data_IF_879092815460
#
_entry.id   IF_879092815460
#
_cell.length_a   1.000
_cell.length_b   1.000
_cell.length_c   1.000
_cell.angle_alpha   90.00
_cell.angle_beta   90.00
_cell.angle_gamma   90.00
#
_symmetry.space_group_name_H-M   'P 1'
#
loop_
_entity.id
_entity.type
_entity.pdbx_description
1 polymer ?
#
# COMPACT_ATOMS: atom_id res chain seq x y z
N UNK A 1 69.19 -3.13 -34.31
CA UNK A 1 68.40 -2.62 -34.77
C UNK A 1 66.76 -2.87 -34.68
N UNK A 2 66.57 -2.54 -33.61
CA UNK A 2 65.03 -2.41 -33.22
C UNK A 2 63.67 -2.63 -33.79
N UNK A 3 62.53 -3.33 -33.24
CA UNK A 3 62.03 -2.91 -32.35
C UNK A 3 60.62 -3.95 -31.84
N UNK A 4 60.45 -4.90 -30.70
CA UNK A 4 59.57 -5.76 -30.86
C UNK A 4 58.19 -4.98 -30.46
N UNK A 5 57.23 -4.85 -31.14
CA UNK A 5 55.75 -4.65 -30.92
C UNK A 5 54.81 -5.97 -30.01
N UNK A 6 54.45 -5.35 -29.01
CA UNK A 6 53.10 -6.19 -28.09
C UNK A 6 52.34 -5.28 -28.90
N UNK A 7 51.22 -5.98 -28.88
CA UNK A 7 49.77 -5.88 -28.73
C UNK A 7 49.27 -6.12 -27.56
N UNK A 8 49.24 -4.72 -26.99
CA UNK A 8 48.70 -4.58 -25.68
C UNK A 8 46.92 -4.81 -25.92
N UNK A 9 46.21 -5.48 -25.58
CA UNK A 9 44.47 -5.45 -25.50
C UNK A 9 44.27 -4.73 -24.22
N UNK A 10 43.84 -3.11 -24.64
CA UNK A 10 43.48 -2.25 -23.16
C UNK A 10 41.95 -2.96 -23.02
N UNK A 11 41.65 -4.16 -22.10
CA UNK A 11 40.22 -4.32 -21.44
C UNK A 11 39.67 -3.41 -20.92
N UNK A 12 38.82 -2.18 -20.96
CA UNK A 12 37.84 -1.38 -20.49
C UNK A 12 36.74 -2.28 -19.41
N UNK A 13 37.64 -2.29 -17.68
CA UNK A 13 36.65 -2.98 -16.91
C UNK A 13 35.30 -1.79 -16.91
N UNK A 14 34.24 -2.12 -17.24
CA UNK A 14 33.65 -0.44 -16.84
C UNK A 14 32.52 -1.23 -15.33
N UNK A 15 33.29 -0.55 -13.54
CA UNK A 15 32.80 -0.91 -12.78
C UNK A 15 31.51 -0.39 -12.68
N UNK A 16 30.35 -1.08 -12.55
CA UNK A 16 28.98 -0.74 -12.06
C UNK A 16 29.15 -0.25 -10.93
N UNK A 17 29.08 0.55 -10.30
CA UNK A 17 29.38 0.88 -8.74
C UNK A 17 27.44 0.91 -8.59
N UNK A 18 27.04 -0.24 -7.67
CA UNK A 18 26.31 -0.07 -7.42
C UNK A 18 25.35 1.11 -6.29
N UNK A 19 25.27 1.98 -6.33
CA UNK A 19 24.39 3.20 -5.47
C UNK A 19 23.62 2.04 -4.13
N UNK A 20 24.09 1.75 -3.23
CA UNK A 20 23.54 1.68 -2.12
C UNK A 20 22.51 2.63 -1.86
N UNK A 21 21.52 2.95 -2.21
CA UNK A 21 20.72 3.93 -1.52
C UNK A 21 20.53 3.64 -0.11
N UNK A 22 21.13 4.23 0.75
CA UNK A 22 20.56 4.44 2.43
C UNK A 22 18.98 4.74 2.44
N UNK A 23 18.34 3.62 3.11
CA UNK A 23 17.18 4.56 3.20
C UNK A 23 17.13 5.18 4.20
N UNK A 24 17.17 6.32 3.90
CA UNK A 24 17.02 7.18 5.06
C UNK A 24 15.53 6.85 5.83
N UNK A 25 16.22 6.80 6.93
CA UNK A 25 15.11 6.39 8.40
C UNK A 25 13.98 6.80 7.93
N UNK A 26 12.38 6.29 7.81
CA UNK A 26 11.22 6.84 8.03
C UNK A 26 11.24 7.55 9.13
N UNK A 27 11.19 9.07 9.48
CA UNK A 27 11.00 9.44 10.32
C UNK A 27 9.26 9.70 11.04
N UNK A 28 8.97 9.08 11.53
CA UNK A 28 7.62 8.86 12.05
C UNK A 28 7.43 9.69 12.79
N UNK A 29 6.03 10.20 12.64
CA UNK A 29 5.44 11.49 13.61
C UNK A 29 5.44 10.66 15.08
N UNK A 30 5.68 11.49 16.09
CA UNK A 30 4.91 11.21 17.21
C UNK A 30 3.55 11.34 17.06
N UNK A 31 2.99 10.03 17.31
CA UNK A 31 1.44 9.61 16.74
C UNK A 31 0.94 8.69 17.56
N UNK A 32 0.08 8.89 18.46
CA UNK A 32 -0.86 7.90 19.48
C UNK A 32 -2.49 8.11 19.45
N UNK A 33 -3.05 7.25 18.71
CA UNK A 33 -4.49 7.78 19.10
C UNK A 33 -5.53 6.46 18.79
N UNK A 34 -6.75 6.64 19.98
CA UNK A 34 -7.51 5.44 20.11
C UNK A 34 -8.38 5.42 18.72
N UNK A 35 -8.77 3.90 18.23
CA UNK A 35 -9.69 3.88 17.24
C UNK A 35 -10.97 4.93 17.13
N UNK A 36 -11.73 5.81 18.86
CA UNK A 36 -12.70 6.58 18.97
C UNK A 36 -11.84 8.02 18.06
N UNK A 37 -11.07 8.21 18.45
CA UNK A 37 -9.95 10.07 18.25
C UNK A 37 -9.89 9.76 16.89
N UNK A 38 -9.48 8.63 15.92
CA UNK A 38 -9.41 8.45 15.00
C UNK A 38 -10.79 8.63 13.93
N UNK A 39 -12.00 7.74 14.71
CA UNK A 39 -13.14 8.50 13.97
C UNK A 39 -13.93 9.74 14.24
N UNK A 40 -13.58 9.83 14.75
CA UNK A 40 -13.55 11.83 15.31
C UNK A 40 -13.14 13.00 14.28
N UNK A 41 -12.06 12.18 14.34
CA UNK A 41 -10.45 13.34 12.80
C UNK A 41 -11.51 13.28 11.62
N UNK A 42 -11.65 14.75 11.17
CA UNK A 42 -12.69 14.99 9.74
C UNK A 42 -11.54 13.99 8.70
N UNK A 43 -12.34 13.57 7.86
CA UNK A 43 -12.12 12.76 6.60
C UNK A 43 -11.30 13.69 5.90
N UNK A 44 -9.86 13.21 5.52
CA UNK A 44 -8.76 13.54 4.31
C UNK A 44 -9.30 13.61 3.05
N UNK A 45 -10.08 12.76 2.94
CA UNK A 45 -10.55 12.02 1.70
C UNK A 45 -8.97 11.36 0.81
N UNK A 46 -8.80 11.01 0.16
CA UNK A 46 -8.10 9.98 -0.26
C UNK A 46 -8.13 8.07 -1.55
N UNK A 47 -6.95 8.11 -1.85
CA UNK A 47 -7.20 6.54 -2.90
C UNK A 47 -7.68 5.58 -2.11
N UNK A 48 -7.54 5.85 -0.52
CA UNK A 48 -8.05 4.62 0.13
C UNK A 48 -9.82 4.35 -0.14
N UNK A 49 -10.33 5.17 -0.55
CA UNK A 49 -12.06 5.40 -0.77
C UNK A 49 -12.23 4.97 -1.63
N UNK A 50 -11.35 4.42 -2.61
CA UNK A 50 -11.95 4.14 -3.97
C UNK A 50 -13.14 5.15 -4.63
N UNK A 51 -13.16 6.09 -4.49
CA UNK A 51 -14.41 6.79 -5.16
C UNK A 51 -15.71 6.48 -4.54
N UNK A 52 -15.67 5.89 -3.57
CA UNK A 52 -17.00 5.56 -3.02
C UNK A 52 -17.35 6.64 -2.08
N UNK A 53 -18.83 6.99 -2.37
CA UNK A 53 -19.51 7.81 -1.07
C UNK A 53 -19.64 7.34 -0.06
N UNK A 54 -19.95 6.31 0.31
CA UNK A 54 -19.97 5.49 1.43
C UNK A 54 -18.57 5.18 2.16
N UNK A 55 -17.39 5.61 1.89
CA UNK A 55 -16.26 5.34 2.72
C UNK A 55 -15.61 6.47 2.92
N UNK A 56 -15.50 7.19 3.80
CA UNK A 56 -14.49 7.87 4.62
C UNK A 56 -12.85 7.60 4.81
N UNK A 57 -12.07 8.65 4.27
CA UNK A 57 -10.30 8.47 4.64
C UNK A 57 -10.24 9.62 5.87
N UNK A 58 -9.25 9.04 6.62
CA UNK A 58 -8.65 9.54 7.25
C UNK A 58 -7.04 8.92 7.10
N UNK A 59 -6.67 10.03 6.86
CA UNK A 59 -4.96 9.80 6.94
C UNK A 59 -4.53 10.11 8.21
N UNK A 60 -3.49 9.10 8.40
CA UNK A 60 -2.56 8.81 9.99
C UNK A 60 -1.66 9.24 9.58
N UNK A 61 -0.75 8.51 8.81
CA UNK A 61 0.62 8.72 8.26
C UNK A 61 0.70 8.33 6.70
N UNK A 62 1.71 9.26 6.11
CA UNK A 62 2.17 9.71 4.59
C UNK A 62 1.18 9.83 3.97
N UNK A 63 1.30 9.57 2.70
CA UNK A 63 0.08 9.63 1.22
C UNK A 63 -0.29 8.47 0.56
N UNK A 64 -1.37 8.10 0.79
CA UNK A 64 -1.56 6.45 -0.04
C UNK A 64 -1.45 6.50 -1.72
N UNK A 65 -1.21 8.07 -2.42
CA UNK A 65 -0.87 8.31 -3.44
C UNK A 65 0.49 8.01 -4.01
N UNK A 66 1.31 8.61 -2.93
CA UNK A 66 2.95 8.26 -3.39
C UNK A 66 3.53 6.83 -2.97
N UNK A 67 4.93 6.79 -3.36
CA UNK A 67 5.62 5.67 -2.79
C UNK A 67 6.25 5.82 -1.38
N UNK A 68 5.48 4.58 -0.46
CA UNK A 68 6.13 4.27 0.45
C UNK A 68 5.17 4.12 1.63
N UNK A 69 5.39 4.02 3.12
CA UNK A 69 4.91 3.83 3.85
C UNK A 69 3.75 4.53 4.15
N UNK A 70 2.19 4.30 4.65
CA UNK A 70 1.50 4.57 4.79
C UNK A 70 0.43 4.32 5.91
N UNK A 71 -0.25 5.21 6.96
CA UNK A 71 -1.77 4.58 7.56
C UNK A 71 -2.74 5.43 7.22
N UNK A 72 -3.83 4.44 7.23
CA UNK A 72 -5.26 5.07 6.90
C UNK A 72 -6.47 4.60 7.90
N UNK A 73 -7.43 5.35 8.63
CA UNK A 73 -8.41 4.60 8.72
C UNK A 73 -9.74 5.01 7.57
N UNK A 74 -10.43 3.45 7.40
CA UNK A 74 -11.44 4.09 6.32
C UNK A 74 -12.80 3.67 7.46
N UNK A 75 -13.68 4.59 7.00
CA UNK A 75 -14.99 4.56 7.91
C UNK A 75 -16.11 4.01 6.28
N UNK A 76 -16.15 2.84 6.73
CA UNK A 76 -17.26 2.33 5.55
C UNK A 76 -18.45 2.19 6.08
N UNK A 77 -19.47 2.88 5.59
CA UNK A 77 -20.90 2.98 5.57
C UNK A 77 -21.49 1.68 5.25
N UNK A 78 -22.66 1.23 5.97
CA UNK A 78 -23.12 0.14 5.36
C UNK A 78 -23.57 0.02 3.88
N UNK A 79 -23.59 -1.28 3.43
CA UNK A 79 -23.91 -1.54 1.90
C UNK A 79 -22.70 -0.92 0.90
N UNK A 80 -22.01 -0.40 1.54
CA UNK A 80 -20.40 0.19 0.75
C UNK A 80 -20.36 -1.22 0.30
N UNK A 81 -20.51 -1.24 -1.56
CA UNK A 81 -19.89 -1.73 -2.24
C UNK A 81 -18.93 -1.33 -3.55
N UNK A 82 -17.26 -1.93 -3.60
CA UNK A 82 -16.02 -1.40 -4.24
C UNK A 82 -15.50 -2.74 -4.95
N UNK A 83 -15.61 -2.35 -6.16
CA UNK A 83 -15.82 -3.03 -7.04
C UNK A 83 -14.55 -3.61 -7.40
N UNK A 84 -13.93 -4.90 -8.07
CA UNK A 84 -12.89 -5.57 -8.15
C UNK A 84 -11.59 -3.95 -8.48
N UNK A 85 -10.28 -4.11 -7.77
CA UNK A 85 -9.39 -3.44 -8.00
C UNK A 85 -8.39 -3.70 -7.95
N UNK A 86 -7.19 -3.16 -8.04
CA UNK A 86 -5.69 -2.94 -7.65
C UNK A 86 -5.29 -2.03 -6.93
N UNK A 87 -4.05 -2.21 -6.06
CA UNK A 87 -3.60 -1.30 -5.37
C UNK A 87 -2.01 -0.67 -5.63
N UNK A 88 -1.77 0.03 -5.70
CA UNK A 88 -0.29 0.58 -6.02
C UNK A 88 1.00 -0.12 -5.37
N UNK A 89 0.68 -0.55 -3.98
CA UNK A 89 1.81 -1.39 -3.33
C UNK A 89 0.66 -2.41 -2.20
N UNK A 90 1.35 -3.09 -1.78
CA UNK A 90 0.75 -4.02 -0.63
C UNK A 90 0.21 -3.49 0.40
N UNK A 91 -0.58 -4.03 0.92
CA UNK A 91 -1.59 -3.67 2.22
C UNK A 91 -1.77 -4.57 3.49
N UNK A 92 -1.63 -4.42 4.55
CA UNK A 92 -2.77 -5.02 5.20
C UNK A 92 -3.70 -4.58 5.94
N UNK A 93 -5.22 -4.82 6.09
CA UNK A 93 -6.52 -4.02 6.32
C UNK A 93 -6.45 -4.92 8.18
N UNK A 94 -7.03 -4.07 9.20
CA UNK A 94 -7.19 -4.55 10.21
C UNK A 94 -8.98 -4.09 10.27
N UNK A 95 -9.76 -5.14 10.71
CA UNK A 95 -11.54 -4.80 11.29
C UNK A 95 -11.03 -3.73 12.52
N UNK A 96 -11.31 -2.79 12.65
CA UNK A 96 -11.22 -2.37 14.23
C UNK A 96 -12.82 -2.20 14.90
N UNK A 97 -14.04 -2.56 14.35
CA UNK A 97 -15.05 -2.13 14.80
C UNK A 97 -15.98 -2.95 13.65
N UNK A 98 -17.33 -3.70 13.91
CA UNK A 98 -18.27 -3.80 12.82
C UNK A 98 -17.80 -5.26 11.86
N UNK A 99 -18.20 -5.84 10.87
CA UNK A 99 -18.21 -6.81 10.41
C UNK A 99 -17.25 -6.39 8.51
N UNK A 100 -16.30 -6.77 8.16
CA UNK A 100 -15.97 -6.76 6.58
C UNK A 100 -16.42 -7.67 5.86
N UNK A 101 -16.78 -7.31 4.78
CA UNK A 101 -16.62 -8.54 3.35
C UNK A 101 -15.66 -8.55 2.25
N UNK A 102 -14.31 -9.19 2.46
CA UNK A 102 -13.65 -9.02 1.46
C UNK A 102 -13.08 -10.06 0.24
N UNK A 103 -13.23 -10.00 -0.79
CA UNK A 103 -13.26 -10.61 -1.65
C UNK A 103 -11.90 -10.52 -2.57
N UNK A 104 -11.04 -11.53 -3.27
CA UNK A 104 -10.29 -11.37 -4.43
C UNK A 104 -10.80 -11.55 -5.60
N UNK A 105 -10.35 -11.63 -6.65
CA UNK A 105 -10.58 -11.56 -8.22
C UNK A 105 -10.59 -10.81 -8.97
N UNK A 106 -10.56 -11.04 -10.46
CA UNK A 106 -11.01 -10.15 -11.30
C UNK A 106 -12.32 -9.08 -11.13
N UNK A 107 -13.15 -9.85 -10.83
CA UNK A 107 -14.29 -9.28 -10.59
C UNK A 107 -14.87 -9.25 -9.27
N UNK A 108 -15.96 -8.51 -8.78
CA UNK A 108 -16.71 -8.59 -7.68
C UNK A 108 -17.72 -9.43 -7.52
N UNK A 109 -18.06 -10.73 -6.76
CA UNK A 109 -18.44 -11.63 -6.70
C UNK A 109 -18.70 -11.87 -5.11
N UNK A 110 -20.18 -11.31 -4.55
CA UNK A 110 -20.98 -11.64 -3.46
C UNK A 110 -20.77 -12.94 -3.05
N UNK A 111 -20.40 -14.13 -3.92
CA UNK A 111 -20.65 -15.32 -3.22
C UNK A 111 -19.33 -15.75 -2.62
N UNK A 112 -18.00 -15.24 -3.28
CA UNK A 112 -16.87 -15.34 -3.01
C UNK A 112 -16.36 -14.46 -1.79
N UNK A 113 -17.05 -13.26 -1.01
CA UNK A 113 -16.43 -12.81 0.06
C UNK A 113 -15.99 -13.23 1.41
N UNK A 114 -15.13 -12.84 1.51
CA UNK A 114 -14.78 -13.96 3.63
C UNK A 114 -15.45 -12.72 3.81
N UNK A 115 -16.04 -13.28 5.28
CA UNK A 115 -16.47 -12.01 6.32
C UNK A 115 -15.47 -12.07 7.15
N UNK A 116 -15.03 -10.77 7.50
CA UNK A 116 -14.10 -10.67 8.37
C UNK A 116 -14.63 -9.90 9.90
N UNK A 117 -14.42 -10.43 11.41
CA UNK A 117 -14.66 -9.98 12.34
C UNK A 117 -13.75 -8.71 12.74
N UNK A 118 -14.28 -8.34 13.94
CA UNK A 118 -13.28 -7.50 14.42
C UNK A 118 -12.47 -8.27 15.06
N UNK A 119 -11.33 -7.20 14.77
CA UNK A 119 -10.00 -7.74 15.25
C UNK A 119 -9.66 -8.27 13.99
N UNK A 120 -10.14 -8.85 12.87
CA UNK A 120 -9.53 -10.20 11.67
C UNK A 120 -8.66 -8.73 11.06
N UNK A 121 -7.42 -9.33 10.79
CA UNK A 121 -6.23 -8.56 9.54
C UNK A 121 -6.40 -9.49 8.51
N UNK A 122 -6.35 -8.83 6.91
CA UNK A 122 -5.88 -9.33 5.64
C UNK A 122 -5.09 -8.45 4.90
N UNK A 123 -4.39 -9.50 4.43
CA UNK A 123 -3.40 -8.76 2.71
C UNK A 123 -4.05 -8.38 2.35
N UNK A 124 -3.82 -7.69 1.50
CA UNK A 124 -4.31 -7.19 -0.06
C UNK A 124 -2.86 -7.05 -1.06
N UNK A 125 -2.37 -7.82 -1.44
CA UNK A 125 -0.72 -7.64 -2.50
C UNK A 125 -1.31 -6.99 -3.79
N UNK A 126 -0.28 -6.29 -3.61
CA UNK A 126 -0.32 -5.51 -4.81
C UNK A 126 -0.44 -6.44 -6.62
N UNK A 127 -0.40 -7.23 -6.23
CA UNK A 127 -0.72 -8.54 -7.59
C UNK A 127 -2.09 -9.06 -7.38
N UNK A 128 -2.59 -8.81 -6.72
CA UNK A 128 -4.34 -9.35 -6.49
C UNK A 128 -5.09 -8.61 -6.69
N UNK A 129 -6.26 -8.04 -7.69
CA UNK A 129 -7.73 -7.58 -7.58
C UNK A 129 -8.46 -8.03 -6.09
N UNK A 130 -8.74 -7.30 -5.56
CA UNK A 130 -9.10 -6.80 -4.42
C UNK A 130 -10.97 -6.41 -4.30
N UNK A 131 -11.73 -6.87 -4.11
CA UNK A 131 -13.07 -6.09 -4.05
C UNK A 131 -14.16 -6.42 -2.83
N UNK A 132 -14.99 -5.31 -2.43
CA UNK A 132 -15.38 -5.34 -0.85
C UNK A 132 -16.84 -4.63 -0.95
#
# INVERSE_FOLDING_TARGET
>A
MKISQFMASVAIALAATAASAETAGIKLPDYAKTPAELSATPATGGAGGSGNAKVEVVTILGDASKPGIYTQLLKVGPGAQIPAHHHAGDRVGTVLQGTWHFGYGSEFDKTKLKTLPVARSIPSPRTSRISR
#
